data_IF_227536163701
#
_entry.id   IF_227536163701
#
_cell.length_a   1.000
_cell.length_b   1.000
_cell.length_c   1.000
_cell.angle_alpha   90.00
_cell.angle_beta   90.00
_cell.angle_gamma   90.00
#
_symmetry.space_group_name_H-M   'P 1'
#
loop_
_entity.id
_entity.type
_entity.pdbx_description
1 polymer ?
#
# COMPACT_ATOMS: atom_id res chain seq x y z
N UNK A 1 6.89 -3.23 -1.25
CA UNK A 1 6.23 -2.85 -0.70
C UNK A 1 5.86 -1.11 -2.01
N UNK A 2 4.61 -0.70 -1.62
CA UNK A 2 4.50 0.40 -2.50
C UNK A 2 5.54 1.43 -3.49
N UNK A 3 7.03 2.22 -2.68
CA UNK A 3 8.14 2.52 -3.24
C UNK A 3 8.71 1.67 -4.31
N UNK A 4 8.98 0.19 -4.61
CA UNK A 4 9.40 0.24 -5.71
C UNK A 4 8.41 -0.53 -6.78
N UNK A 5 7.00 -0.32 -6.44
CA UNK A 5 6.06 -0.97 -7.56
C UNK A 5 6.02 0.73 -8.33
N UNK A 6 6.26 1.68 -7.25
CA UNK A 6 5.61 3.05 -8.22
C UNK A 6 7.32 3.10 -9.00
N UNK A 7 8.20 2.95 -8.61
CA UNK A 7 9.82 2.88 -9.31
C UNK A 7 9.42 2.67 -10.58
N UNK A 8 9.17 1.28 -10.54
CA UNK A 8 9.21 0.21 -11.42
C UNK A 8 8.10 0.57 -12.57
N UNK A 9 7.21 0.53 -12.20
CA UNK A 9 6.02 1.08 -13.08
C UNK A 9 6.30 2.54 -14.10
N UNK A 10 6.73 3.51 -13.25
CA UNK A 10 7.56 4.93 -13.82
C UNK A 10 8.46 4.39 -15.28
N UNK A 11 9.64 3.75 -14.66
CA UNK A 11 10.71 3.40 -15.64
C UNK A 11 9.72 2.07 -16.89
N UNK A 12 8.51 1.09 -16.20
CA UNK A 12 8.40 0.53 -17.61
C UNK A 12 7.43 1.48 -18.33
N UNK A 13 6.60 2.16 -17.76
CA UNK A 13 5.53 3.51 -18.54
C UNK A 13 6.31 4.03 -19.44
N UNK A 14 7.54 4.63 -19.07
CA UNK A 14 8.45 5.30 -19.69
C UNK A 14 8.80 4.80 -20.82
N UNK A 15 9.44 3.54 -20.51
CA UNK A 15 10.22 2.83 -21.57
C UNK A 15 9.04 1.90 -22.78
N UNK A 16 7.49 2.24 -22.90
CA UNK A 16 6.50 2.24 -23.62
C UNK A 16 6.26 3.79 -24.12
N UNK A 17 6.57 4.66 -23.64
CA UNK A 17 6.51 6.29 -24.37
C UNK A 17 4.84 6.04 -23.82
N UNK A 18 4.36 5.84 -22.81
CA UNK A 18 2.84 5.83 -22.04
C UNK A 18 3.01 7.18 -21.62
N UNK A 19 1.60 8.04 -22.11
CA UNK A 19 1.62 9.01 -21.26
C UNK A 19 0.63 8.55 -19.82
N UNK A 20 0.93 7.45 -19.47
CA UNK A 20 -0.15 7.06 -18.15
C UNK A 20 1.00 7.81 -16.25
N UNK A 21 0.35 8.00 -15.90
CA UNK A 21 0.74 8.61 -14.60
C UNK A 21 0.36 8.04 -13.88
N UNK A 22 1.60 7.14 -12.85
CA UNK A 22 2.22 6.41 -11.72
C UNK A 22 2.30 7.40 -10.23
N UNK A 23 1.17 7.56 -9.52
CA UNK A 23 1.40 8.05 -8.16
C UNK A 23 1.39 7.16 -6.87
N UNK A 24 2.29 7.68 -6.14
CA UNK A 24 2.69 7.13 -4.74
C UNK A 24 1.60 7.71 -3.69
N UNK A 25 0.67 6.48 -3.42
CA UNK A 25 -0.33 7.37 -2.22
C UNK A 25 -0.10 7.12 -0.96
N UNK A 26 1.14 6.19 -0.58
CA UNK A 26 1.45 5.70 0.72
C UNK A 26 1.32 7.37 1.60
N UNK A 27 0.51 6.53 3.21
CA UNK A 27 0.05 7.79 4.08
C UNK A 27 -1.36 8.22 4.03
N UNK A 28 -1.74 8.00 2.49
CA UNK A 28 -2.92 9.14 1.95
C UNK A 28 -4.04 8.32 3.07
N UNK A 29 -5.28 9.02 3.29
CA UNK A 29 -6.56 9.20 4.39
C UNK A 29 -7.04 8.03 3.45
N UNK A 30 -7.65 6.80 4.16
CA UNK A 30 -8.79 5.79 3.31
C UNK A 30 -9.87 6.79 2.28
N UNK A 31 -10.58 7.66 2.71
CA UNK A 31 -11.09 8.65 1.98
C UNK A 31 -10.73 9.07 1.06
N UNK A 32 -9.75 9.55 0.75
CA UNK A 32 -8.71 10.38 -0.25
C UNK A 32 -8.73 9.04 -1.46
N UNK A 33 -8.52 8.30 -1.11
CA UNK A 33 -8.45 6.60 -1.97
C UNK A 33 -9.65 6.35 -2.85
N UNK A 34 -11.20 6.17 -1.91
CA UNK A 34 -12.46 6.80 -2.18
C UNK A 34 -12.70 7.96 -3.19
N UNK A 35 -11.77 8.50 -3.13
CA UNK A 35 -12.35 9.81 -3.97
C UNK A 35 -11.53 9.54 -5.82
N UNK A 36 -10.50 9.03 -5.35
CA UNK A 36 -9.59 8.50 -6.80
C UNK A 36 -10.37 7.26 -7.46
N UNK A 37 -11.22 6.49 -6.64
CA UNK A 37 -12.36 5.01 -6.98
C UNK A 37 -13.29 6.00 -7.70
N UNK A 38 -13.80 7.03 -7.09
CA UNK A 38 -15.07 7.70 -7.65
C UNK A 38 -15.09 8.71 -8.89
N UNK A 39 -13.25 8.93 -8.93
CA UNK A 39 -12.48 9.34 -10.69
C UNK A 39 -12.78 8.52 -11.69
N UNK A 40 -12.53 7.55 -11.12
CA UNK A 40 -12.30 6.09 -11.96
C UNK A 40 -10.97 5.69 -11.97
N UNK A 41 -10.72 6.04 -11.01
CA UNK A 41 -8.53 5.61 -10.87
C UNK A 41 -8.37 4.88 -9.73
N UNK A 42 -8.81 3.30 -9.98
CA UNK A 42 -8.44 2.14 -9.35
C UNK A 42 -7.42 1.87 -8.48
N UNK A 43 -7.11 1.73 -7.14
CA UNK A 43 -6.44 2.02 -6.81
C UNK A 43 -5.64 0.44 -6.35
N UNK A 44 -4.34 0.70 -6.51
CA UNK A 44 -3.75 -0.47 -5.80
C UNK A 44 -3.25 -0.35 -4.49
N UNK A 45 -4.35 -1.07 -3.35
CA UNK A 45 -3.85 -0.84 -2.02
C UNK A 45 -3.52 -1.96 -1.59
N UNK A 46 -2.68 -2.32 -0.39
CA UNK A 46 -2.64 -2.72 0.53
C UNK A 46 -3.11 -3.47 2.19
N UNK A 47 -3.67 -3.96 2.24
CA UNK A 47 -4.28 -4.60 3.28
C UNK A 47 -4.01 -6.37 3.55
N UNK A 48 -4.35 -6.87 4.80
CA UNK A 48 -3.73 -8.11 4.94
C UNK A 48 -4.94 -9.15 3.97
N UNK A 49 -4.73 -10.36 4.34
CA UNK A 49 -5.18 -10.86 3.48
C UNK A 49 -6.39 -11.24 4.15
N UNK A 50 -7.61 -11.95 3.53
CA UNK A 50 -9.13 -12.32 4.25
C UNK A 50 -9.67 -11.13 5.20
N UNK A 51 -8.73 -9.99 5.23
CA UNK A 51 -8.97 -9.13 6.56
C UNK A 51 -8.75 -9.61 7.70
N UNK A 52 -7.75 -10.80 8.05
CA UNK A 52 -7.22 -11.03 9.39
C UNK A 52 -6.46 -9.61 10.30
N UNK A 53 -6.05 -9.52 11.22
CA UNK A 53 -4.89 -8.74 11.56
C UNK A 53 -3.60 -9.08 11.85
N UNK A 54 -2.72 -7.85 10.80
CA UNK A 54 -1.26 -8.22 10.66
C UNK A 54 -0.68 -8.70 11.78
N UNK A 55 0.00 -9.54 11.09
CA UNK A 55 1.03 -10.08 11.78
C UNK A 55 2.72 -9.93 11.43
N UNK A 56 3.18 -9.61 12.42
CA UNK A 56 4.58 -8.96 11.96
C UNK A 56 5.59 -9.95 12.75
N UNK A 57 6.49 -10.28 11.86
CA UNK A 57 7.53 -11.89 11.94
C UNK A 57 8.62 -10.88 12.00
N UNK A 58 9.76 -11.09 13.04
CA UNK A 58 10.63 -11.31 12.74
C UNK A 58 11.85 -11.41 11.39
N UNK A 59 12.21 -10.58 11.04
CA UNK A 59 13.15 -10.79 9.78
C UNK A 59 15.03 -10.84 9.89
N UNK A 60 14.99 -10.10 10.35
CA UNK A 60 16.50 -9.68 10.72
C UNK A 60 17.16 -8.93 11.28
N UNK A 61 18.19 -8.44 11.60
CA UNK A 61 18.90 -7.24 11.90
C UNK A 61 20.29 -6.51 11.38
N UNK A 62 19.95 -5.36 10.21
CA UNK A 62 20.69 -4.35 10.26
C UNK A 62 21.96 -4.01 11.44
N UNK A 63 23.22 -4.35 11.53
CA UNK A 63 23.91 -3.87 12.36
C UNK A 63 24.86 -2.61 11.77
N UNK A 64 24.91 -1.79 13.17
CA UNK A 64 25.74 -0.53 12.80
C UNK A 64 25.06 0.46 12.04
N UNK A 65 23.46 -0.01 11.61
CA UNK A 65 22.34 1.22 10.83
C UNK A 65 22.37 2.46 11.28
N UNK A 66 22.87 3.46 10.88
CA UNK A 66 22.80 5.12 10.66
C UNK A 66 22.06 5.62 10.18
N UNK A 67 20.83 6.70 10.48
CA UNK A 67 20.01 7.25 9.70
C UNK A 67 20.77 8.62 9.56
N UNK A 68 20.54 9.29 8.15
CA UNK A 68 20.79 10.57 7.73
C UNK A 68 19.83 11.72 7.91
N UNK A 69 20.19 12.43 8.86
CA UNK A 69 19.10 13.56 9.44
C UNK A 69 18.81 14.13 8.05
N UNK A 70 18.04 15.61 8.22
CA UNK A 70 17.75 16.51 7.34
C UNK A 70 19.21 17.28 7.07
N UNK A 71 19.84 17.54 8.13
CA UNK A 71 20.72 18.22 8.18
C UNK A 71 21.99 17.74 7.34
N UNK A 72 22.04 16.50 7.09
CA UNK A 72 22.89 16.16 6.54
C UNK A 72 24.02 15.29 7.54
N UNK A 73 23.78 15.28 8.88
CA UNK A 73 24.26 14.49 9.79
C UNK A 73 24.16 12.76 9.91
N UNK A 74 24.77 12.29 10.56
CA UNK A 74 24.40 10.88 11.04
C UNK A 74 24.09 10.41 11.99
N UNK A 75 23.38 9.25 12.38
CA UNK A 75 22.80 9.25 13.87
C UNK A 75 24.03 8.45 14.23
N UNK A 76 23.72 7.85 15.55
CA UNK A 76 24.93 7.26 16.60
C UNK A 76 24.31 5.90 16.11
N UNK A 77 25.56 4.85 15.49
CA UNK A 77 25.24 3.78 14.66
C UNK A 77 24.40 2.67 15.91
N UNK A 78 23.21 1.91 15.53
CA UNK A 78 22.55 0.87 16.18
C UNK A 78 22.25 0.20 15.52
N UNK A 79 21.77 -1.02 16.25
CA UNK A 79 21.49 -2.47 14.99
C UNK A 79 19.84 -2.05 15.39
N UNK A 80 19.19 -2.20 14.41
CA UNK A 80 17.48 -2.22 13.66
C UNK A 80 17.52 -3.28 13.44
N UNK A 81 16.54 -3.98 14.06
CA UNK A 81 15.63 -5.53 13.49
C UNK A 81 14.25 -4.85 12.86
N UNK A 82 14.55 -5.80 11.60
CA UNK A 82 13.53 -5.57 10.53
C UNK A 82 12.29 -6.75 10.52
N UNK A 83 11.04 -6.61 10.42
CA UNK A 83 9.90 -7.54 10.36
C UNK A 83 9.36 -7.14 8.96
N UNK A 84 8.73 -8.49 9.08
CA UNK A 84 7.82 -8.80 7.75
C UNK A 84 6.43 -8.52 8.12
N UNK A 85 5.84 -7.97 7.11
CA UNK A 85 4.27 -8.45 7.12
C UNK A 85 3.85 -9.79 6.82
N UNK A 86 3.61 -10.50 7.59
CA UNK A 86 3.47 -11.96 7.36
C UNK A 86 2.27 -12.19 5.82
N UNK A 87 1.29 -12.04 6.56
CA UNK A 87 0.08 -11.86 5.60
C UNK A 87 -0.28 -10.45 4.74
N UNK A 88 0.38 -9.92 4.49
CA UNK A 88 0.05 -8.81 3.78
C UNK A 88 0.12 -9.35 2.60
N UNK A 89 -1.58 -8.31 1.41
CA UNK A 89 -1.89 -8.75 0.31
C UNK A 89 -2.02 -7.57 0.01
N UNK A 90 -2.30 -7.59 -1.49
CA UNK A 90 -2.52 -6.36 -2.50
C UNK A 90 -4.06 -6.33 -3.49
N UNK A 91 -5.13 -5.67 -3.12
CA UNK A 91 -6.17 -5.38 -3.72
C UNK A 91 -6.10 -4.06 -4.85
N UNK A 92 -6.95 -4.63 -5.77
CA UNK A 92 -7.10 -3.38 -6.98
C UNK A 92 -8.66 -2.71 -5.96
N UNK A 93 -8.63 -1.78 -5.51
CA UNK A 93 -9.72 -1.23 -4.98
C UNK A 93 -10.52 -0.46 -5.87
N UNK A 94 -11.64 -0.87 -6.50
CA UNK A 94 -12.04 -0.59 -7.71
C UNK A 94 -13.80 0.10 -7.55
N UNK A 95 -14.14 -0.17 -6.89
CA UNK A 95 -15.61 0.79 -6.04
C UNK A 95 -15.97 0.54 -4.41
N UNK A 96 -17.01 1.34 -4.49
CA UNK A 96 -17.65 1.10 -2.80
C UNK A 96 -19.07 1.27 -3.04
N UNK A 97 -19.45 0.99 -2.11
CA UNK A 97 -21.27 1.35 -1.49
C UNK A 97 -21.07 1.96 -0.11
N UNK A 98 -22.01 3.06 -0.05
CA UNK A 98 -21.48 3.84 0.96
C UNK A 98 -22.89 3.67 1.97
N UNK A 99 -24.16 2.81 1.35
CA UNK A 99 -25.08 2.56 2.10
C UNK A 99 -25.38 1.14 2.47
N UNK A 100 -24.11 0.29 2.05
CA UNK A 100 -23.53 -0.80 2.78
C UNK A 100 -22.53 -1.14 3.02
N UNK A 101 -22.06 0.24 3.12
CA UNK A 101 -21.11 0.25 4.14
C UNK A 101 -19.77 -0.83 3.58
N UNK A 102 -19.74 -0.72 2.16
CA UNK A 102 -18.66 -1.78 1.67
C UNK A 102 -17.78 -1.39 0.84
N UNK A 103 -16.61 -2.19 0.37
CA UNK A 103 -15.46 -1.89 -0.82
C UNK A 103 -15.86 -2.90 -1.92
N UNK A 104 -15.42 -2.08 -2.71
CA UNK A 104 -15.50 -3.54 -4.22
C UNK A 104 -13.78 -3.65 -4.56
N UNK A 105 -13.64 -4.57 -4.75
CA UNK A 105 -12.42 -4.86 -4.88
C UNK A 105 -12.00 -6.30 -5.99
N UNK A 106 -11.01 -6.19 -6.68
CA UNK A 106 -10.53 -7.44 -6.82
C UNK A 106 -9.42 -7.82 -6.79
N UNK A 107 -9.70 -9.01 -5.99
CA UNK A 107 -8.09 -9.75 -5.27
C UNK A 107 -7.98 -10.95 -6.22
N UNK A 108 -6.31 -11.23 -6.00
CA UNK A 108 -5.84 -11.87 -7.16
C UNK A 108 -5.88 -13.45 -6.96
N UNK A 109 -6.59 -13.84 -6.07
CA UNK A 109 -6.76 -14.91 -5.31
C UNK A 109 -8.52 -15.57 -5.62
N UNK A 110 -9.09 -14.61 -5.56
CA UNK A 110 -10.59 -14.89 -5.07
C UNK A 110 -11.21 -14.24 -6.38
N UNK A 111 -10.99 -13.39 -6.92
CA UNK A 111 -11.65 -12.49 -8.11
C UNK A 111 -12.25 -11.11 -7.72
N UNK A 112 -13.77 -10.55 -7.62
CA UNK A 112 -13.78 -9.62 -7.76
C UNK A 112 -14.50 -10.26 -6.05
N UNK A 113 -14.35 -9.30 -5.13
CA UNK A 113 -15.07 -9.45 -3.48
C UNK A 113 -15.61 -8.31 -3.03
N UNK A 114 -16.47 -8.30 -1.95
CA UNK A 114 -17.04 -7.41 -1.61
C UNK A 114 -16.38 -7.21 0.11
N UNK A 115 -16.03 -6.39 0.67
CA UNK A 115 -15.53 -6.21 1.69
C UNK A 115 -16.03 -5.13 3.08
N UNK A 116 -16.49 -5.73 4.23
CA UNK A 116 -16.87 -4.43 4.80
C UNK A 116 -15.81 -3.11 5.04
N UNK A 117 -16.28 -2.05 4.83
CA UNK A 117 -15.38 -0.85 4.65
C UNK A 117 -14.53 -0.46 5.88
N UNK A 118 -14.63 -0.94 6.87
CA UNK A 118 -14.49 -0.43 8.59
C UNK A 118 -13.30 -1.41 8.63
N UNK A 119 -13.59 -2.67 8.20
CA UNK A 119 -12.47 -3.70 8.22
C UNK A 119 -11.52 -3.54 7.18
N UNK A 120 -12.27 -3.20 6.16
CA UNK A 120 -10.74 -2.94 4.74
C UNK A 120 -10.06 -1.68 5.23
N UNK A 121 -10.49 -0.65 5.82
CA UNK A 121 -10.09 0.55 6.03
C UNK A 121 -8.89 0.05 7.06
N UNK A 122 -9.13 -0.54 8.32
CA UNK A 122 -8.56 -0.92 9.31
C UNK A 122 -7.26 -1.93 8.97
N UNK A 123 -7.25 -3.01 8.43
CA UNK A 123 -6.20 -3.38 7.66
C UNK A 123 -5.36 -3.07 6.68
N UNK A 124 -5.82 -1.55 5.90
CA UNK A 124 -5.35 -0.75 5.19
C UNK A 124 -4.13 0.12 6.32
N UNK A 125 -4.74 0.16 6.75
CA UNK A 125 -4.41 1.16 8.16
C UNK A 125 -2.47 0.20 8.44
N UNK A 126 -2.98 -1.00 9.16
CA UNK A 126 -2.06 -2.37 9.34
C UNK A 126 -0.87 -2.39 8.77
N UNK A 127 -1.16 -2.18 7.27
CA UNK A 127 -0.45 -2.32 6.13
C UNK A 127 0.79 -0.98 5.96
N UNK A 128 0.58 -0.20 6.31
CA UNK A 128 1.23 1.20 6.59
C UNK A 128 1.01 2.02 5.51
N UNK A 129 -0.42 1.76 5.41
CA UNK A 129 -1.35 2.78 4.59
C UNK A 129 -0.12 2.88 3.27
N UNK A 130 -0.16 1.56 2.78
CA UNK A 130 0.31 1.80 1.55
C UNK A 130 -0.22 1.42 0.11
N UNK A 131 -0.40 2.75 -0.63
CA UNK A 131 -1.30 2.57 -1.78
C UNK A 131 -0.85 2.98 -3.36
N UNK A 132 -1.31 2.70 -4.59
CA UNK A 132 -0.98 3.18 -5.76
C UNK A 132 -1.53 3.48 -6.61
N UNK A 133 -1.57 3.98 -7.62
CA UNK A 133 -2.62 4.51 -8.26
C UNK A 133 -1.52 4.56 -9.65
N UNK A 134 -2.05 4.17 -10.83
CA UNK A 134 -1.69 4.33 -12.77
C UNK A 134 -3.18 4.76 -13.50
N UNK A 135 -3.34 5.75 -14.17
CA UNK A 135 -4.16 6.04 -14.85
C UNK A 135 -3.14 7.31 -16.02
#
# INVERSE_FOLDING_TARGET
>A
YAPVIVDTARKYLAAQNSGRIVKDLTGAKFEDLLREVASNHPVAIWASIDLVDIQEVYAYTIYNYTETNSDGSTSTPKNLDVYWLENEHVYLLKGYDLDRNVVIVNDSLNGEMEYDMNRFKECYEQCYKQAVIIY
#
